data_IF_449218481498
#
_entry.id   IF_449218481498
#
_cell.length_a   1.000
_cell.length_b   1.000
_cell.length_c   1.000
_cell.angle_alpha   90.00
_cell.angle_beta   90.00
_cell.angle_gamma   90.00
#
_symmetry.space_group_name_H-M   'P 1'
#
loop_
_entity.id
_entity.type
_entity.pdbx_description
1 polymer ?
#
# COMPACT_ATOMS: atom_id res chain seq x y z
N UNK A 1 -8.28 4.39 -10.49
CA UNK A 1 -8.91 5.10 -9.36
C UNK A 1 -9.69 4.17 -8.22
N UNK A 2 -9.73 4.79 -6.93
CA UNK A 2 -10.21 4.28 -5.84
C UNK A 2 -11.62 4.28 -5.95
N UNK A 3 -11.96 2.73 -5.70
CA UNK A 3 -13.97 2.70 -6.03
C UNK A 3 -14.62 3.41 -4.74
N UNK A 4 -15.56 3.42 -5.03
CA UNK A 4 -16.81 3.90 -4.09
C UNK A 4 -16.33 2.61 -2.92
N UNK A 5 -16.93 1.72 -3.18
CA UNK A 5 -17.30 0.49 -2.12
C UNK A 5 -16.23 -0.17 -1.66
N UNK A 6 -14.46 0.12 -2.00
CA UNK A 6 -13.33 -0.05 -1.24
C UNK A 6 -13.23 1.12 0.04
N UNK A 7 -13.54 2.39 -0.02
CA UNK A 7 -13.66 3.30 1.01
C UNK A 7 -14.41 3.14 1.41
N UNK A 8 -15.64 2.36 1.37
CA UNK A 8 -16.83 2.27 2.58
C UNK A 8 -16.23 1.17 3.23
N UNK A 9 -15.72 -0.06 2.74
CA UNK A 9 -15.07 -0.98 3.40
C UNK A 9 -14.21 -0.63 4.16
N UNK A 10 -13.00 0.02 3.76
CA UNK A 10 -12.12 0.56 4.66
C UNK A 10 -13.12 1.21 6.02
N UNK A 11 -13.66 1.98 5.92
CA UNK A 11 -14.15 3.30 6.58
C UNK A 11 -14.46 1.95 7.79
N UNK A 12 -15.62 0.84 7.52
CA UNK A 12 -16.38 -0.12 8.45
C UNK A 12 -15.10 -1.16 8.92
N UNK A 13 -14.18 -1.58 7.95
CA UNK A 13 -13.35 -1.68 9.04
C UNK A 13 -12.23 -1.54 10.33
N UNK A 14 -11.94 0.16 10.10
CA UNK A 14 -11.53 0.87 10.52
C UNK A 14 -12.51 1.19 11.75
N UNK A 15 -13.55 1.42 11.90
CA UNK A 15 -14.35 1.60 12.81
C UNK A 15 -14.16 0.32 14.05
N UNK A 16 -14.58 -0.76 13.04
CA UNK A 16 -14.39 -1.90 13.81
C UNK A 16 -13.11 -2.43 14.74
N UNK A 17 -11.78 -1.44 14.12
CA UNK A 17 -10.53 -2.10 14.76
C UNK A 17 -10.01 -0.86 15.49
N UNK A 18 -9.04 -1.33 16.41
CA UNK A 18 -8.37 -0.71 17.33
C UNK A 18 -7.37 -0.26 16.44
N UNK A 19 -7.22 0.28 15.33
CA UNK A 19 -6.14 1.26 14.88
C UNK A 19 -6.56 2.59 14.63
N UNK A 20 -5.05 3.23 14.86
CA UNK A 20 -5.67 5.29 15.13
C UNK A 20 -5.49 5.75 13.73
N UNK A 21 -4.92 4.76 12.57
CA UNK A 21 -5.62 5.11 11.07
C UNK A 21 -5.79 4.00 10.32
N UNK A 22 -6.03 4.16 8.75
CA UNK A 22 -6.41 3.50 8.20
C UNK A 22 -5.78 3.97 6.55
N UNK A 23 -4.94 3.41 5.99
CA UNK A 23 -4.02 3.64 4.93
C UNK A 23 -3.93 2.56 3.96
N UNK A 24 -4.55 2.97 2.92
CA UNK A 24 -4.29 2.34 1.38
C UNK A 24 -2.99 1.59 1.35
N UNK A 25 -2.48 0.43 0.98
CA UNK A 25 -1.10 -0.12 0.73
C UNK A 25 -1.33 -0.61 -0.80
N UNK A 26 -0.10 -1.32 -1.20
CA UNK A 26 0.10 -2.45 -2.36
C UNK A 26 0.85 -3.39 -1.63
N UNK A 27 0.67 -4.51 -2.24
CA UNK A 27 1.47 -5.54 -2.29
C UNK A 27 2.68 -5.37 -2.63
N UNK A 28 4.03 -5.42 -2.12
CA UNK A 28 5.11 -5.67 -3.12
C UNK A 28 6.20 -6.96 -3.37
N UNK A 29 5.79 -7.78 -4.14
CA UNK A 29 6.29 -8.71 -4.49
C UNK A 29 7.58 -9.36 -5.61
N UNK A 30 8.02 -8.30 -5.09
CA UNK A 30 9.84 -8.00 -6.07
C UNK A 30 10.77 -8.08 -5.33
N UNK A 31 12.14 -8.60 -6.23
CA UNK A 31 12.79 -8.96 -5.41
C UNK A 31 14.06 -7.78 -4.72
N UNK A 32 14.01 -6.67 -3.39
CA UNK A 32 14.39 -5.88 -3.76
C UNK A 32 15.90 -5.80 -3.13
N UNK A 33 16.79 -4.89 -3.03
CA UNK A 33 18.13 -5.01 -3.23
C UNK A 33 18.52 -3.73 -2.38
N UNK A 34 19.06 -3.52 -1.04
CA UNK A 34 19.82 -2.39 -0.88
C UNK A 34 21.60 -2.46 -0.40
N UNK A 35 22.18 -1.47 -0.58
CA UNK A 35 23.42 -1.99 -0.34
C UNK A 35 24.17 -2.80 -0.95
N UNK A 36 23.94 -3.22 -1.99
CA UNK A 36 24.21 -4.24 -2.78
C UNK A 36 23.48 -5.39 -1.81
N UNK A 37 23.14 -5.68 -1.11
CA UNK A 37 22.60 -6.90 -0.55
C UNK A 37 21.06 -6.88 -0.61
N UNK A 38 20.16 -8.57 -0.76
CA UNK A 38 18.84 -8.70 -0.73
C UNK A 38 17.99 -8.19 0.90
N UNK A 39 17.08 -7.44 0.41
CA UNK A 39 15.97 -6.91 1.53
C UNK A 39 15.28 -7.91 2.29
N UNK A 40 14.69 -8.88 0.95
CA UNK A 40 13.40 -9.41 1.44
C UNK A 40 13.86 -10.80 0.83
N UNK A 41 14.47 -11.77 0.62
CA UNK A 41 14.98 -12.54 0.73
C UNK A 41 16.78 -13.26 0.67
N UNK A 42 16.73 -14.51 0.37
CA UNK A 42 18.45 -15.08 1.08
C UNK A 42 19.01 -15.85 0.27
N UNK A 43 20.05 -14.80 -0.26
CA UNK A 43 20.76 -15.33 -1.47
C UNK A 43 21.74 -16.95 -1.16
N UNK A 44 22.13 -17.05 0.21
CA UNK A 44 22.80 -17.84 0.52
C UNK A 44 22.45 -19.06 -0.07
N UNK A 45 21.34 -19.79 -0.43
CA UNK A 45 20.37 -20.94 -0.88
C UNK A 45 21.15 -21.02 -1.95
N UNK A 46 21.96 -20.23 -2.81
CA UNK A 46 22.08 -20.35 -4.33
C UNK A 46 21.06 -20.10 -5.14
N UNK A 47 19.79 -19.82 -4.92
CA UNK A 47 18.42 -19.87 -5.63
C UNK A 47 17.78 -18.51 -5.43
N UNK A 48 17.04 -18.12 -6.15
CA UNK A 48 16.31 -16.93 -6.26
C UNK A 48 15.06 -17.52 -5.91
N UNK A 49 14.35 -17.17 -4.95
CA UNK A 49 12.85 -17.83 -4.57
C UNK A 49 11.65 -17.46 -5.87
N UNK A 50 10.49 -17.96 -5.99
CA UNK A 50 9.21 -17.73 -6.81
C UNK A 50 8.85 -16.59 -5.85
N UNK A 51 8.30 -15.54 -7.20
CA UNK A 51 7.63 -14.24 -6.64
C UNK A 51 6.78 -14.45 -5.51
N UNK A 52 5.92 -15.08 -5.54
CA UNK A 52 4.58 -15.87 -4.62
C UNK A 52 4.64 -15.80 -3.45
N UNK A 53 6.45 -16.62 -3.03
CA UNK A 53 7.14 -17.24 -2.21
C UNK A 53 7.86 -16.14 -1.34
N UNK A 54 7.94 -14.86 -1.65
CA UNK A 54 8.27 -13.80 -0.93
C UNK A 54 7.69 -13.09 0.12
N UNK A 55 8.10 -12.54 1.46
CA UNK A 55 7.23 -12.26 2.64
C UNK A 55 6.58 -11.38 1.67
N UNK A 56 5.29 -11.26 2.35
CA UNK A 56 4.67 -9.82 2.34
C UNK A 56 4.66 -8.83 2.93
N UNK A 57 5.00 -7.67 1.99
CA UNK A 57 5.57 -6.55 2.35
C UNK A 57 4.54 -5.02 1.59
N UNK A 58 4.53 -4.44 2.06
CA UNK A 58 3.10 -3.57 1.82
C UNK A 58 3.98 -2.37 1.62
N UNK A 59 3.70 -1.59 0.71
CA UNK A 59 3.94 0.09 0.21
C UNK A 59 2.26 0.86 0.74
N UNK A 60 2.90 2.17 1.12
CA UNK A 60 1.80 2.80 1.30
C UNK A 60 1.76 3.66 -0.22
N UNK A 61 0.14 3.57 -0.65
CA UNK A 61 0.32 4.31 -1.58
C UNK A 61 -0.51 5.54 -2.27
N UNK A 62 -0.69 6.00 -0.38
CA UNK A 62 -1.74 7.24 -0.37
C UNK A 62 -2.71 7.58 -1.38
N UNK A 63 -3.21 6.58 -2.16
CA UNK A 63 -4.42 6.68 -2.67
C UNK A 63 -5.48 7.25 -1.85
N UNK A 64 -5.92 6.93 -0.48
CA UNK A 64 -6.49 6.97 0.59
C UNK A 64 -5.92 7.08 2.36
N UNK A 65 -6.36 8.30 2.85
CA UNK A 65 -5.99 7.73 4.17
C UNK A 65 -7.47 8.11 5.66
N UNK A 66 -7.81 7.37 6.35
CA UNK A 66 -8.57 7.73 7.11
C UNK A 66 -7.84 7.68 8.71
N UNK A 67 -8.19 9.06 8.72
CA UNK A 67 -7.35 9.29 10.94
C UNK A 67 -8.24 10.01 11.47
N UNK A 68 -8.27 9.53 12.65
CA UNK A 68 -8.99 10.60 13.80
C UNK A 68 -8.43 12.05 13.91
N UNK A 69 -8.96 12.90 13.74
CA UNK A 69 -8.85 14.57 14.11
C UNK A 69 -7.90 14.77 15.18
N UNK A 70 -8.34 14.28 16.01
CA UNK A 70 -6.85 14.43 17.21
C UNK A 70 -5.88 13.78 16.98
N UNK A 71 -5.45 12.33 16.45
CA UNK A 71 -4.31 11.87 16.27
C UNK A 71 -3.60 12.81 15.14
N UNK A 72 -4.23 12.77 14.40
CA UNK A 72 -3.88 13.34 12.82
C UNK A 72 -3.01 15.36 13.47
N UNK A 73 -3.82 15.96 14.54
CA UNK A 73 -2.98 17.32 15.03
C UNK A 73 -1.92 16.63 15.33
N UNK A 74 -1.64 15.43 16.46
CA UNK A 74 -0.89 15.59 17.69
C UNK A 74 0.59 14.95 16.71
N UNK A 75 0.19 13.95 15.47
CA UNK A 75 1.12 13.40 14.37
C UNK A 75 1.75 14.59 13.56
N UNK A 76 0.77 15.21 13.13
CA UNK A 76 1.11 16.12 11.86
C UNK A 76 1.04 15.45 10.46
N UNK A 77 0.41 14.38 10.78
CA UNK A 77 0.49 13.36 9.45
C UNK A 77 -0.67 12.29 9.25
N UNK A 78 -1.06 12.11 8.01
CA UNK A 78 -2.48 10.89 7.77
C UNK A 78 -1.88 9.67 7.98
N UNK A 79 -0.74 9.21 8.68
CA UNK A 79 -0.45 8.02 9.02
C UNK A 79 -0.56 8.15 10.51
N UNK A 80 -0.79 7.43 11.59
CA UNK A 80 -0.81 6.72 12.66
C UNK A 80 0.45 5.94 13.24
N UNK A 81 0.13 5.94 14.45
CA UNK A 81 1.79 4.65 14.97
C UNK A 81 0.99 3.16 14.66
N UNK A 82 -0.20 3.04 14.88
CA UNK A 82 -1.01 1.73 14.47
C UNK A 82 -1.85 1.76 13.67
N UNK A 83 -1.09 1.98 12.51
CA UNK A 83 -1.97 1.83 10.96
C UNK A 83 -2.76 0.54 10.74
N UNK A 84 -4.37 0.43 10.24
CA UNK A 84 -4.70 -0.16 9.64
C UNK A 84 -4.53 -0.23 8.12
N UNK A 85 -3.67 -1.25 7.22
CA UNK A 85 -2.74 -1.38 6.05
C UNK A 85 -3.83 -2.01 5.24
N UNK A 86 -5.02 -1.38 4.46
CA UNK A 86 -5.69 -1.64 3.49
C UNK A 86 -5.39 -1.72 2.33
N UNK A 87 -5.28 -3.23 2.12
CA UNK A 87 -4.43 -3.74 0.96
C UNK A 87 -5.71 -3.07 -0.79
N UNK A 88 -5.36 -2.49 -1.26
CA UNK A 88 -6.03 -2.30 -2.87
C UNK A 88 -6.01 -3.43 -3.72
N UNK A 89 -6.90 -3.53 -4.46
CA UNK A 89 -6.31 -3.95 -5.89
C UNK A 89 -5.83 -3.53 -6.60
N UNK A 90 -5.37 -4.12 -7.58
CA UNK A 90 -3.71 -3.70 -8.41
C UNK A 90 -4.29 -3.10 -9.42
N UNK A 91 -5.53 -2.41 -9.69
CA UNK A 91 -6.24 -1.22 -10.71
C UNK A 91 -6.41 -0.03 -9.75
N UNK A 92 -6.26 0.02 -8.56
CA UNK A 92 -7.13 0.79 -7.72
C UNK A 92 -5.34 1.49 -7.23
N UNK A 93 -4.56 0.82 -7.20
CA UNK A 93 -2.99 1.30 -7.02
C UNK A 93 -1.94 1.95 -7.91
N UNK A 94 -2.52 2.62 -9.06
CA UNK A 94 -1.87 3.07 -9.80
C UNK A 94 -1.84 4.69 -9.54
N UNK A 95 -0.45 5.03 -9.29
CA UNK A 95 -0.08 6.48 -8.82
C UNK A 95 0.03 7.33 -10.26
N UNK A 96 -0.25 8.52 -10.66
CA UNK A 96 -0.18 9.20 -11.39
C UNK A 96 0.90 10.05 -11.33
N UNK A 97 2.26 9.80 -11.60
CA UNK A 97 3.52 10.50 -11.24
C UNK A 97 4.00 11.49 -12.85
N UNK A 98 3.95 10.67 -14.05
CA UNK A 98 4.49 10.45 -15.09
C UNK A 98 3.36 10.61 -16.02
N UNK A 99 4.22 10.72 -17.23
CA UNK A 99 3.13 10.58 -18.85
C UNK A 99 2.39 9.16 -18.79
N UNK A 100 3.47 8.46 -18.64
CA UNK A 100 2.94 6.90 -18.65
C UNK A 100 2.01 6.47 -17.89
N UNK A 101 2.12 6.62 -16.78
CA UNK A 101 1.12 6.54 -15.47
C UNK A 101 -0.01 6.94 -15.80
N UNK A 102 0.01 8.09 -16.58
CA UNK A 102 -1.52 8.98 -17.19
C UNK A 102 -2.14 8.09 -18.11
N UNK A 103 -1.13 7.71 -19.30
CA UNK A 103 -2.02 7.37 -20.63
C UNK A 103 -2.39 5.42 -19.91
N UNK A 104 -1.21 5.09 -19.23
CA UNK A 104 -2.35 3.58 -18.39
C UNK A 104 -3.60 3.72 -18.10
N UNK A 105 -3.41 4.72 -17.19
CA UNK A 105 -4.67 5.02 -16.12
C UNK A 105 -5.41 5.15 -17.18
N UNK A 106 -5.34 5.67 -18.35
CA UNK A 106 -6.69 6.13 -19.27
C UNK A 106 -6.60 4.94 -20.13
N UNK A 107 -6.48 4.06 -20.26
CA UNK A 107 -6.22 2.72 -21.01
C UNK A 107 -7.14 1.85 -19.55
N UNK A 108 -7.01 1.79 -18.59
CA UNK A 108 -7.88 1.41 -17.47
C UNK A 108 -9.03 1.48 -17.46
N UNK A 109 -9.66 2.68 -17.44
CA UNK A 109 -10.73 3.56 -17.29
C UNK A 109 -11.36 3.88 -17.91
N UNK A 110 -11.25 3.36 -19.59
CA UNK A 110 -12.21 3.90 -20.47
C UNK A 110 -13.59 3.38 -20.36
#
# INVERSE_FOLDING_TARGET
>A
MIKKQTIIDAINRFNISKNDSCNSVGLVKEYLWRDGKPLNYNIEKGQVPNSQDLPDIKKLTFGFGIIGKETMIERQNIVGKNPLLYILDEDEQIDIDTKIDFEFAKFLYK
#
